data_IF_607044409599
#
_entry.id   IF_607044409599
#
_cell.length_a   1.000
_cell.length_b   1.000
_cell.length_c   1.000
_cell.angle_alpha   90.00
_cell.angle_beta   90.00
_cell.angle_gamma   90.00
#
_symmetry.space_group_name_H-M   'P 1'
#
loop_
_entity.id
_entity.type
_entity.pdbx_description
1 polymer ?
#
# COMPACT_ATOMS: atom_id res chain seq x y z
N UNK A 1 -1.16 -12.59 -5.51
CA UNK A 1 -0.28 -12.43 -5.00
C UNK A 1 -0.23 -11.22 -3.91
N UNK A 2 0.25 -11.64 -2.61
CA UNK A 2 0.00 -10.83 -1.66
C UNK A 2 0.91 -10.04 -1.07
N UNK A 3 0.67 -8.34 -0.77
CA UNK A 3 1.25 -7.62 -0.49
C UNK A 3 1.77 -7.62 1.02
N UNK A 4 2.97 -7.63 1.49
CA UNK A 4 4.38 -8.30 2.59
C UNK A 4 3.79 -7.00 3.32
N UNK A 5 3.91 -7.20 4.81
CA UNK A 5 3.38 -6.17 5.53
C UNK A 5 4.10 -6.31 7.16
N UNK A 6 4.60 -5.14 7.68
CA UNK A 6 4.98 -5.38 9.17
C UNK A 6 4.34 -4.71 10.01
N UNK A 7 3.80 -4.78 11.38
CA UNK A 7 3.67 -3.31 11.92
C UNK A 7 4.23 -3.38 12.64
N UNK A 8 4.00 -1.38 12.76
CA UNK A 8 5.24 -0.59 12.95
C UNK A 8 4.97 -0.17 14.79
N UNK A 9 3.57 -0.01 15.36
CA UNK A 9 3.18 0.72 16.59
C UNK A 9 1.83 0.24 16.35
N UNK A 10 1.14 0.54 17.49
CA UNK A 10 -0.25 0.59 17.88
C UNK A 10 -0.93 1.05 18.73
N UNK A 11 -1.48 1.51 19.14
CA UNK A 11 -2.55 1.85 20.02
C UNK A 11 -4.09 1.40 19.99
N UNK A 12 -4.25 0.04 20.23
CA UNK A 12 -5.77 -0.33 19.92
C UNK A 12 -6.32 -0.91 21.14
N UNK A 13 -7.47 -0.08 21.10
CA UNK A 13 -8.60 -0.11 22.28
C UNK A 13 -9.67 -0.50 22.39
N UNK A 14 -10.85 -1.10 23.32
CA UNK A 14 -12.14 -1.54 22.86
C UNK A 14 -12.16 -2.23 24.04
N UNK A 15 -13.43 -2.03 24.86
CA UNK A 15 -14.11 -2.33 26.01
C UNK A 15 -14.66 -4.04 25.91
N UNK A 16 -14.66 -4.73 27.00
CA UNK A 16 -15.21 -5.99 27.01
C UNK A 16 -16.80 -6.21 26.50
N UNK A 17 -17.67 -5.25 26.46
CA UNK A 17 -18.59 -5.27 25.84
C UNK A 17 -18.66 -5.07 24.73
N UNK A 18 -17.64 -4.10 23.86
CA UNK A 18 -18.08 -4.03 22.56
C UNK A 18 -17.56 -4.96 21.57
N UNK A 19 -16.25 -5.50 22.40
CA UNK A 19 -15.68 -7.04 21.77
C UNK A 19 -16.35 -8.27 21.64
N UNK A 20 -17.35 -7.81 22.64
CA UNK A 20 -18.59 -9.24 22.50
C UNK A 20 -19.65 -8.78 21.48
N UNK A 21 -19.74 -7.27 21.47
CA UNK A 21 -20.67 -7.11 20.49
C UNK A 21 -20.34 -6.56 18.76
N UNK A 22 -18.79 -6.46 18.69
CA UNK A 22 -18.33 -7.06 17.16
C UNK A 22 -18.18 -8.57 16.91
N UNK A 23 -18.22 -9.12 18.07
CA UNK A 23 -18.08 -10.66 17.67
C UNK A 23 -19.45 -11.07 17.05
N UNK A 24 -20.22 -10.99 17.74
CA UNK A 24 -22.02 -11.04 17.34
C UNK A 24 -22.17 -10.25 16.05
N UNK A 25 -21.72 -9.01 15.84
CA UNK A 25 -21.85 -8.41 14.49
C UNK A 25 -21.12 -9.08 13.11
N UNK A 26 -20.14 -9.63 13.25
CA UNK A 26 -19.01 -10.78 12.53
C UNK A 26 -19.72 -11.55 12.47
N UNK A 27 -20.11 -12.59 13.62
CA UNK A 27 -20.98 -13.89 13.35
C UNK A 27 -22.23 -13.70 12.49
N UNK A 28 -22.94 -13.08 12.44
CA UNK A 28 -24.28 -12.74 11.94
C UNK A 28 -24.11 -11.98 10.41
N UNK A 29 -23.01 -10.98 10.24
CA UNK A 29 -22.44 -10.68 8.81
C UNK A 29 -22.19 -11.85 7.80
N UNK A 30 -21.31 -12.59 8.42
CA UNK A 30 -21.30 -14.32 7.70
C UNK A 30 -21.72 -15.33 7.43
N UNK A 31 -23.06 -15.53 8.40
CA UNK A 31 -24.27 -16.03 8.37
C UNK A 31 -25.12 -15.70 7.17
N UNK A 32 -25.30 -14.35 7.14
CA UNK A 32 -26.13 -13.94 5.71
C UNK A 32 -25.62 -13.79 4.55
N UNK A 33 -24.15 -13.75 4.82
CA UNK A 33 -23.03 -13.61 3.50
C UNK A 33 -23.10 -15.06 2.70
N UNK A 34 -23.30 -14.69 1.01
CA UNK A 34 -23.15 -16.16 0.40
C UNK A 34 -21.67 -16.78 0.60
N UNK A 35 -21.89 -18.15 1.22
CA UNK A 35 -20.69 -19.29 1.28
C UNK A 35 -19.66 -18.85 -0.10
N UNK A 36 -20.32 -19.01 -1.39
CA UNK A 36 -19.30 -18.76 -2.53
C UNK A 36 -19.68 -17.45 -2.86
N UNK A 37 -18.16 -16.83 -2.97
CA UNK A 37 -18.03 -15.25 -3.75
C UNK A 37 -19.15 -15.64 -5.27
N UNK A 38 -19.49 -14.23 -5.69
CA UNK A 38 -19.60 -13.59 -6.89
C UNK A 38 -18.41 -12.92 -7.22
N UNK A 39 -17.78 -13.04 -8.24
CA UNK A 39 -16.56 -12.43 -9.16
C UNK A 39 -16.97 -10.82 -9.40
N UNK A 40 -18.22 -10.35 -9.23
CA UNK A 40 -18.79 -9.17 -9.91
C UNK A 40 -19.45 -8.07 -8.34
N UNK A 41 -19.72 -8.75 -7.01
CA UNK A 41 -19.97 -8.30 -6.32
C UNK A 41 -19.82 -7.70 -5.61
N UNK A 42 -20.10 -6.62 -4.65
CA UNK A 42 -19.21 -6.05 -3.47
C UNK A 42 -19.23 -6.67 -2.64
N UNK A 43 -18.25 -6.46 -1.32
CA UNK A 43 -17.88 -7.51 -0.92
C UNK A 43 -18.90 -7.36 0.20
N UNK A 44 -19.21 -7.60 0.93
CA UNK A 44 -19.99 -7.49 2.57
C UNK A 44 -19.28 -7.77 3.46
N UNK A 45 -18.43 -8.80 3.73
CA UNK A 45 -17.61 -8.85 4.81
C UNK A 45 -16.33 -9.65 4.26
N UNK A 46 -15.43 -9.41 5.00
CA UNK A 46 -13.71 -10.16 4.58
C UNK A 46 -13.72 -11.32 4.21
N UNK A 47 -13.17 -11.79 3.42
CA UNK A 47 -12.97 -13.07 3.13
C UNK A 47 -11.15 -13.76 2.65
N UNK A 48 -10.55 -12.30 2.11
CA UNK A 48 -8.99 -13.09 1.84
C UNK A 48 -8.71 -13.19 3.24
N UNK A 49 -8.11 -14.70 2.94
CA UNK A 49 -7.21 -15.81 4.16
C UNK A 49 -8.18 -16.08 5.10
N UNK A 50 -9.70 -15.78 4.73
CA UNK A 50 -10.44 -16.30 6.12
C UNK A 50 -11.52 -17.74 5.76
N UNK A 51 -11.48 -18.65 6.91
CA UNK A 51 -12.31 -19.55 6.59
C UNK A 51 -13.90 -19.18 7.26
N UNK A 52 -14.88 -19.03 6.49
CA UNK A 52 -16.22 -19.03 7.02
C UNK A 52 -16.54 -19.84 8.40
N UNK A 53 -16.16 -21.29 8.30
CA UNK A 53 -16.56 -21.99 9.34
C UNK A 53 -15.93 -21.64 10.62
N UNK A 54 -14.72 -21.30 10.40
CA UNK A 54 -13.98 -20.66 11.84
C UNK A 54 -14.62 -19.43 12.18
N UNK A 55 -14.96 -18.60 11.64
CA UNK A 55 -15.85 -17.60 11.99
C UNK A 55 -16.83 -17.84 12.71
N UNK A 56 -17.69 -17.96 12.36
CA UNK A 56 -19.06 -18.80 13.12
C UNK A 56 -19.09 -19.66 13.96
N UNK A 57 -18.02 -20.46 14.38
CA UNK A 57 -17.63 -21.04 15.45
C UNK A 57 -16.54 -20.67 16.49
N UNK A 58 -15.95 -19.21 16.34
CA UNK A 58 -15.07 -18.89 17.08
C UNK A 58 -16.08 -18.21 18.52
N UNK A 59 -15.23 -18.67 19.67
CA UNK A 59 -15.86 -18.87 20.80
C UNK A 59 -16.07 -17.53 21.18
N UNK A 60 -14.58 -17.23 21.36
CA UNK A 60 -13.93 -15.53 22.11
C UNK A 60 -14.13 -14.60 21.13
N UNK A 61 -13.77 -13.33 21.16
CA UNK A 61 -13.31 -12.33 20.91
C UNK A 61 -11.43 -12.69 19.92
N UNK A 62 -10.74 -13.12 20.73
CA UNK A 62 -9.60 -13.34 20.40
C UNK A 62 -9.37 -14.20 19.44
N UNK A 63 -10.40 -15.41 19.23
CA UNK A 63 -9.95 -16.90 18.66
C UNK A 63 -10.35 -16.25 17.12
N UNK A 64 -11.75 -14.76 17.48
CA UNK A 64 -12.34 -14.41 15.88
C UNK A 64 -11.39 -13.48 15.30
N UNK A 65 -10.14 -12.71 16.35
CA UNK A 65 -9.24 -12.01 15.46
C UNK A 65 -7.99 -12.89 15.00
N UNK A 66 -7.67 -13.92 15.85
CA UNK A 66 -6.90 -14.90 14.77
C UNK A 66 -7.20 -15.53 13.64
N UNK A 67 -8.39 -15.53 13.63
CA UNK A 67 -8.67 -15.94 11.56
C UNK A 67 -8.76 -14.77 10.77
N UNK A 68 -8.67 -13.43 11.39
CA UNK A 68 -8.30 -12.70 10.18
C UNK A 68 -6.38 -12.66 10.50
N UNK A 69 -6.01 -13.62 11.47
CA UNK A 69 -4.67 -13.38 12.07
C UNK A 69 -4.02 -12.27 12.28
N UNK A 70 -5.21 -11.50 13.21
CA UNK A 70 -4.52 -10.67 14.37
C UNK A 70 -4.70 -11.03 15.24
N UNK A 71 -4.08 -10.78 16.36
CA UNK A 71 -3.96 -11.26 17.76
C UNK A 71 -4.01 -10.12 19.12
N UNK A 72 -4.73 -10.40 19.79
CA UNK A 72 -5.07 -8.94 20.67
C UNK A 72 -4.75 -9.06 22.01
N UNK A 73 -4.25 -8.26 22.89
CA UNK A 73 -3.70 -8.88 24.23
C UNK A 73 -5.14 -8.01 24.95
N UNK A 74 -5.47 -8.38 26.20
CA UNK A 74 -6.43 -8.46 26.68
C UNK A 74 -6.10 -8.34 28.31
N UNK A 75 -6.86 -7.07 29.26
CA UNK A 75 -6.49 -7.00 30.34
C UNK A 75 -7.12 -8.03 31.44
N UNK A 76 -7.57 -8.00 32.53
CA UNK A 76 -7.84 -8.92 33.70
C UNK A 76 -9.54 -8.96 33.35
N UNK A 77 -10.21 -7.46 33.07
CA UNK A 77 -11.66 -7.43 32.77
C UNK A 77 -12.17 -7.76 31.25
N UNK A 78 -11.32 -8.39 30.57
CA UNK A 78 -11.17 -9.06 29.29
C UNK A 78 -11.87 -7.42 28.12
N UNK A 79 -11.09 -6.24 28.82
CA UNK A 79 -11.39 -5.74 27.72
C UNK A 79 -9.47 -5.78 26.50
N UNK A 80 -10.07 -5.37 25.56
CA UNK A 80 -8.76 -5.33 24.15
C UNK A 80 -7.47 -4.06 24.78
N UNK A 81 -6.58 -3.94 25.08
CA UNK A 81 -5.73 -3.28 25.35
C UNK A 81 -4.50 -2.85 24.12
N UNK A 82 -4.56 -3.79 23.14
CA UNK A 82 -3.62 -3.89 22.34
C UNK A 82 -3.80 -4.59 21.02
N UNK A 83 -2.98 -4.59 20.14
CA UNK A 83 -3.40 -5.54 18.90
C UNK A 83 -1.68 -5.99 18.07
N UNK A 84 -1.71 -6.86 17.69
CA UNK A 84 -0.32 -7.78 16.52
C UNK A 84 -0.58 -8.16 15.76
N UNK A 85 -0.20 -7.68 14.41
CA UNK A 85 0.00 -8.77 13.30
C UNK A 85 0.50 -9.80 13.17
N UNK A 86 0.03 -10.99 13.09
CA UNK A 86 0.52 -12.30 13.09
C UNK A 86 0.50 -12.69 11.54
N UNK A 87 0.29 -12.33 10.85
CA UNK A 87 0.14 -12.35 9.24
C UNK A 87 1.15 -12.10 8.18
N UNK A 88 1.56 -12.84 6.82
CA UNK A 88 2.83 -12.11 6.40
C UNK A 88 1.98 -11.37 5.21
N UNK A 89 0.69 -11.28 5.51
CA UNK A 89 0.20 -10.64 3.97
C UNK A 89 -0.73 -9.54 3.70
N UNK A 90 -1.32 -8.65 3.56
CA UNK A 90 -2.31 -7.73 3.35
C UNK A 90 -3.57 -8.98 2.94
N UNK A 91 -5.00 -8.71 3.48
CA UNK A 91 -5.95 -9.48 2.98
C UNK A 91 -6.83 -8.25 2.66
N UNK A 92 -8.07 -8.58 3.20
CA UNK A 92 -9.37 -7.69 2.98
C UNK A 92 -9.35 -6.65 4.45
N UNK A 93 -8.16 -6.12 4.41
CA UNK A 93 -8.48 -5.73 6.14
C UNK A 93 -8.71 -4.13 6.26
N UNK A 94 -8.91 -3.94 5.33
CA UNK A 94 -9.47 -2.65 5.50
C UNK A 94 -11.26 -2.68 5.03
N UNK A 95 -11.38 -3.70 4.67
CA UNK A 95 -13.48 -3.83 5.02
C UNK A 95 -12.98 -4.25 6.39
N UNK A 96 -12.49 -5.37 7.18
CA UNK A 96 -12.23 -5.30 8.15
C UNK A 96 -12.52 -4.53 9.75
N UNK A 97 -11.41 -3.61 9.01
CA UNK A 97 -11.13 -2.31 9.93
C UNK A 97 -12.35 -1.36 9.82
N UNK A 98 -12.78 -1.45 8.99
CA UNK A 98 -14.04 0.33 8.76
C UNK A 98 -14.95 -1.38 9.41
N UNK A 99 -15.54 -2.55 9.12
CA UNK A 99 -16.81 -2.79 10.10
C UNK A 99 -16.28 -3.07 11.83
N UNK A 100 -15.35 -3.27 11.80
CA UNK A 100 -15.25 -3.22 13.91
C UNK A 100 -15.06 -1.86 14.17
N UNK A 101 -14.60 -0.17 13.26
CA UNK A 101 -14.11 0.82 13.95
C UNK A 101 -15.61 1.13 14.90
N UNK A 102 -16.92 1.23 14.66
CA UNK A 102 -18.14 1.81 15.89
C UNK A 102 -17.38 0.82 17.05
N UNK A 103 -17.09 -0.48 17.16
CA UNK A 103 -16.47 -1.06 18.39
C UNK A 103 -15.14 -0.46 19.14
N UNK A 104 -14.39 0.20 18.05
CA UNK A 104 -12.74 0.22 18.68
C UNK A 104 -12.94 2.07 19.58
N UNK A 105 -12.15 2.17 20.60
CA UNK A 105 -12.07 3.65 20.24
C UNK A 105 -12.14 4.42 20.50
N UNK A 106 -12.01 5.58 19.99
CA UNK A 106 -11.72 6.69 19.54
C UNK A 106 -10.34 7.33 19.48
N UNK A 107 -9.58 7.62 18.68
CA UNK A 107 -8.12 8.13 18.75
C UNK A 107 -7.17 6.65 18.56
N UNK A 108 -7.64 5.53 18.82
CA UNK A 108 -6.77 4.12 18.47
C UNK A 108 -6.15 4.12 17.20
N UNK A 109 -4.81 3.42 16.75
CA UNK A 109 -4.55 3.51 15.69
C UNK A 109 -3.68 2.53 15.36
N UNK A 110 -3.24 2.18 13.88
CA UNK A 110 -2.17 0.90 13.65
C UNK A 110 -1.56 1.40 12.77
N UNK A 111 -0.23 1.26 12.97
CA UNK A 111 1.03 1.58 12.04
C UNK A 111 1.28 0.49 11.25
N UNK A 112 1.49 0.28 9.91
CA UNK A 112 2.01 -0.55 9.29
C UNK A 112 3.05 0.06 8.13
N UNK A 113 4.01 -1.03 7.98
CA UNK A 113 5.12 -0.92 6.59
C UNK A 113 4.82 -1.88 6.13
N UNK A 114 5.21 -1.74 4.81
CA UNK A 114 5.54 -2.15 3.47
C UNK A 114 6.69 -2.87 2.96
N UNK A 115 6.28 -3.49 2.17
CA UNK A 115 7.60 -4.46 2.16
C UNK A 115 9.59 -3.78 0.75
N UNK A 116 8.33 -2.54 0.26
CA UNK A 116 8.90 -1.34 -0.50
C UNK A 116 9.06 -0.31 0.46
N UNK A 117 9.25 -0.22 2.25
CA UNK A 117 9.20 0.34 2.88
C UNK A 117 7.97 1.97 2.79
N UNK A 118 7.19 1.90 2.67
CA UNK A 118 5.86 2.38 2.66
C UNK A 118 5.23 2.15 3.65
N UNK A 119 4.70 3.31 4.22
CA UNK A 119 4.15 2.92 5.42
C UNK A 119 2.75 3.51 5.51
N UNK A 120 1.69 3.10 6.04
CA UNK A 120 0.37 3.44 6.21
C UNK A 120 -0.20 3.36 7.93
N UNK A 121 -1.16 4.46 8.07
CA UNK A 121 -1.62 4.11 9.50
C UNK A 121 -3.16 3.73 8.83
N UNK A 122 -3.86 2.87 9.90
CA UNK A 122 -4.94 3.08 9.98
C UNK A 122 -5.89 3.99 11.52
N UNK A 123 -6.99 4.81 11.46
CA UNK A 123 -7.24 5.44 12.53
C UNK A 123 -8.56 5.11 12.53
N UNK A 124 -9.06 5.16 13.85
CA UNK A 124 -10.45 5.05 14.38
C UNK A 124 -10.51 5.91 14.95
N UNK A 125 -11.94 6.95 14.81
CA UNK A 125 -12.71 7.36 14.75
C UNK A 125 -13.67 7.38 16.34
N UNK A 126 -13.77 5.97 16.30
CA UNK A 126 -14.94 5.26 17.18
C UNK A 126 -16.17 5.09 16.43
N UNK A 127 -15.88 5.15 14.69
CA UNK A 127 -17.68 4.92 13.93
C UNK A 127 -16.72 4.09 13.25
N UNK A 128 -15.95 5.18 12.00
CA UNK A 128 -15.55 4.91 11.10
C UNK A 128 -13.80 4.42 11.26
N UNK A 129 -13.14 4.27 10.02
CA UNK A 129 -11.44 3.88 9.96
C UNK A 129 -10.81 4.43 8.77
N UNK A 130 -10.01 5.30 8.67
CA UNK A 130 -9.31 5.84 7.77
C UNK A 130 -8.04 5.25 7.50
N UNK A 131 -7.64 4.94 6.71
CA UNK A 131 -6.29 4.72 6.88
C UNK A 131 -5.31 6.38 5.65
N UNK A 132 -4.49 6.44 6.60
CA UNK A 132 -3.37 7.77 6.16
C UNK A 132 -1.64 7.24 6.06
N UNK A 133 -1.65 8.08 4.56
CA UNK A 133 -0.32 7.58 4.38
C UNK A 133 0.36 9.22 5.25
N UNK A 134 1.90 8.39 5.47
CA UNK A 134 2.96 9.77 6.45
C UNK A 134 2.97 10.59 5.66
N UNK A 135 3.06 11.68 6.52
CA UNK A 135 4.09 12.98 5.66
C UNK A 135 5.22 13.11 6.24
N UNK A 136 6.39 12.70 5.02
CA UNK A 136 7.53 12.51 5.53
C UNK A 136 8.39 13.59 5.12
N UNK A 137 8.41 14.40 5.69
CA UNK A 137 9.51 16.29 5.70
C UNK A 137 11.05 15.97 6.03
N UNK A 138 11.77 15.94 4.68
CA UNK A 138 13.10 16.07 5.42
C UNK A 138 14.14 17.57 5.53
N UNK A 139 14.51 17.63 6.67
CA UNK A 139 15.20 18.92 7.28
C UNK A 139 16.37 19.01 6.38
N UNK A 140 16.15 19.85 5.45
CA UNK A 140 17.73 20.42 4.95
C UNK A 140 18.80 21.28 5.96
N UNK A 141 19.88 20.53 6.33
CA UNK A 141 20.15 20.78 7.09
C UNK A 141 21.58 22.34 6.45
N UNK A 142 21.13 23.53 7.24
CA UNK A 142 21.48 24.50 6.87
C UNK A 142 23.12 24.23 6.57
N UNK A 143 23.63 24.18 5.16
CA UNK A 143 24.93 24.09 4.36
C UNK A 143 25.95 22.63 4.62
N UNK A 144 25.64 21.80 3.79
CA UNK A 144 26.28 20.39 4.05
C UNK A 144 27.63 21.51 3.49
N UNK A 145 28.69 21.40 3.74
CA UNK A 145 29.92 22.12 3.35
C UNK A 145 30.39 21.85 1.96
N UNK A 146 30.12 20.71 1.47
CA UNK A 146 30.69 20.15 0.40
C UNK A 146 29.56 20.40 -0.68
N UNK A 147 28.35 21.13 -0.54
CA UNK A 147 27.40 21.59 -1.43
C UNK A 147 27.78 23.41 -1.85
N UNK A 148 28.51 23.99 -0.67
CA UNK A 148 29.21 25.56 -1.02
C UNK A 148 30.22 25.28 -2.08
N UNK A 149 31.16 24.38 -1.78
CA UNK A 149 32.35 23.94 -2.68
C UNK A 149 32.09 23.72 -4.43
N UNK A 150 30.20 23.44 -4.16
CA UNK A 150 29.90 22.93 -5.53
C UNK A 150 29.44 24.05 -6.38
N UNK A 151 28.92 25.34 -5.57
CA UNK A 151 28.22 26.27 -5.72
C UNK A 151 29.61 27.45 -6.73
N UNK A 152 30.43 27.61 -5.47
CA UNK A 152 31.66 28.08 -5.99
C UNK A 152 32.79 27.80 -6.60
N UNK A 153 32.62 26.21 -7.06
CA UNK A 153 33.21 25.48 -8.65
C UNK A 153 32.31 25.99 -9.60
N UNK A 154 31.41 25.51 -9.08
CA UNK A 154 30.03 25.69 -11.05
C UNK A 154 30.88 27.36 -10.94
N UNK A 155 30.47 28.70 -9.95
CA UNK A 155 30.64 29.67 -10.48
C UNK A 155 32.07 30.07 -11.34
N UNK A 156 33.28 29.54 -10.62
CA UNK A 156 34.59 29.55 -10.68
C UNK A 156 34.30 28.83 -12.52
N UNK A 157 33.98 27.94 -12.70
CA UNK A 157 33.77 27.25 -13.99
C UNK A 157 33.37 28.32 -15.15
N UNK A 158 31.73 28.47 -14.58
CA UNK A 158 31.27 29.80 -15.18
C UNK A 158 32.31 31.11 -15.47
N UNK A 159 32.94 31.81 -15.04
CA UNK A 159 33.98 32.34 -15.00
C UNK A 159 35.13 32.53 -16.10
N UNK A 160 36.01 30.96 -15.70
CA UNK A 160 37.08 30.69 -16.82
C UNK A 160 36.23 30.08 -17.98
N UNK A 161 34.80 30.45 -18.03
CA UNK A 161 34.38 29.78 -19.37
C UNK A 161 33.67 30.94 -20.17
N UNK A 162 33.66 32.08 -19.44
CA UNK A 162 33.30 33.68 -19.66
C UNK A 162 31.21 33.46 -19.98
N UNK A 163 30.73 32.45 -18.85
CA UNK A 163 29.79 32.32 -18.77
C UNK A 163 29.08 33.17 -17.56
N UNK A 164 28.53 34.14 -17.73
CA UNK A 164 28.09 35.59 -16.72
C UNK A 164 26.21 34.44 -16.21
N UNK A 165 26.36 34.59 -15.08
CA UNK A 165 25.49 34.06 -13.91
C UNK A 165 23.76 34.26 -14.28
N UNK A 166 23.69 35.10 -15.27
CA UNK A 166 22.22 35.45 -16.16
C UNK A 166 21.69 34.20 -16.62
N UNK A 167 21.98 33.46 -17.00
CA UNK A 167 22.15 32.46 -17.57
C UNK A 167 21.17 30.70 -16.34
N UNK A 168 21.47 31.07 -15.34
CA UNK A 168 21.36 29.69 -14.50
C UNK A 168 19.61 30.35 -13.53
N UNK A 169 19.36 31.13 -13.88
CA UNK A 169 17.69 31.79 -13.08
C UNK A 169 16.52 31.48 -13.77
N UNK A 170 16.29 31.07 -14.66
CA UNK A 170 15.07 30.89 -15.48
C UNK A 170 14.91 29.15 -16.17
N UNK A 171 14.43 28.48 -15.21
CA UNK A 171 14.32 26.64 -15.52
C UNK A 171 13.12 26.81 -16.57
N UNK A 172 12.82 27.66 -17.62
CA UNK A 172 11.62 27.31 -18.53
C UNK A 172 12.33 27.50 -20.16
N UNK A 173 13.95 27.39 -19.99
CA UNK A 173 14.80 27.12 -21.21
C UNK A 173 15.01 25.80 -20.95
N UNK A 174 13.88 25.05 -21.54
CA UNK A 174 14.10 23.55 -22.15
C UNK A 174 14.25 23.50 -23.16
N UNK A 175 15.38 23.21 -23.98
CA UNK A 175 16.03 23.00 -25.13
C UNK A 175 15.28 21.73 -26.01
N UNK A 176 14.46 22.03 -26.24
CA UNK A 176 13.61 20.90 -27.18
C UNK A 176 14.76 20.05 -27.60
N UNK A 177 14.19 18.95 -28.06
CA UNK A 177 15.61 18.12 -28.73
C UNK A 177 15.32 18.10 -30.70
N UNK A 178 16.02 18.60 -30.74
CA UNK A 178 16.25 18.86 -32.38
C UNK A 178 14.95 17.79 -33.32
N UNK A 179 14.32 17.87 -33.80
CA UNK A 179 13.58 16.78 -34.87
C UNK A 179 14.60 15.61 -35.32
N UNK A 180 14.36 14.28 -34.93
CA UNK A 180 15.07 13.56 -35.52
C UNK A 180 14.98 13.61 -37.26
N UNK A 181 15.88 13.21 -37.77
CA UNK A 181 16.08 13.02 -39.04
C UNK A 181 14.75 12.20 -39.78
N UNK A 182 14.23 12.60 -41.18
CA UNK A 182 12.90 11.97 -41.81
C UNK A 182 13.43 11.20 -42.11
N UNK A 183 12.46 9.44 -42.21
CA UNK A 183 13.19 8.09 -42.61
C UNK A 183 12.63 8.12 -43.66
N UNK A 184 12.95 8.80 -45.02
CA UNK A 184 12.96 9.13 -46.52
C UNK A 184 13.77 9.14 -47.20
N UNK A 185 15.01 8.02 -46.87
CA UNK A 185 15.90 7.70 -48.31
C UNK A 185 16.82 6.12 -47.53
N UNK A 186 15.90 4.98 -48.02
CA UNK A 186 16.98 4.00 -47.54
C UNK A 186 16.23 2.57 -48.82
N UNK A 187 16.45 2.93 -49.98
CA UNK A 187 16.73 1.76 -50.67
C UNK A 187 15.79 0.16 -50.43
N UNK A 188 15.18 0.24 -51.78
CA UNK A 188 14.43 -1.97 -52.36
C UNK A 188 15.75 -2.09 -52.19
N UNK A 189 15.51 -3.55 -51.39
CA UNK A 189 15.94 -4.76 -51.81
C UNK A 189 14.98 -5.72 -52.15
N UNK A 190 15.19 -5.88 -53.36
CA UNK A 190 14.35 -7.42 -53.33
C UNK A 190 14.38 -8.51 -53.14
N UNK A 191 13.98 -9.03 -52.45
CA UNK A 191 13.35 -10.44 -52.19
C UNK A 191 12.76 -11.38 -52.84
N UNK A 192 13.70 -12.29 -53.71
CA UNK A 192 13.00 -12.99 -55.03
C UNK A 192 12.49 -14.16 -54.04
N UNK A 193 11.10 -14.69 -54.60
CA UNK A 193 9.86 -15.57 -54.68
C UNK A 193 10.76 -16.94 -55.08
N UNK A 194 11.21 -18.06 -54.23
CA UNK A 194 10.66 -19.34 -54.56
C UNK A 194 9.31 -20.61 -54.18
N UNK A 195 9.23 -21.19 -54.68
CA UNK A 195 7.55 -22.09 -54.59
C UNK A 195 8.38 -23.37 -53.66
N UNK A 196 6.95 -24.18 -53.10
CA UNK A 196 6.84 -25.27 -53.41
C UNK A 196 7.56 -26.51 -52.58
N UNK A 197 5.87 -27.27 -52.14
CA UNK A 197 6.46 -28.61 -51.58
C UNK A 197 6.00 -28.90 -50.11
N UNK A 198 4.83 -29.22 -49.65
CA UNK A 198 3.65 -30.42 -50.20
C UNK A 198 4.52 -32.12 -50.12
N UNK A 199 4.58 -32.70 -49.72
CA UNK A 199 3.40 -33.54 -49.66
C UNK A 199 4.14 -35.24 -48.48
N UNK A 200 3.11 -35.07 -48.31
CA UNK A 200 2.75 -37.24 -47.39
C UNK A 200 4.41 -37.45 -46.28
N UNK A 201 3.94 -38.17 -45.35
CA UNK A 201 2.79 -39.15 -45.51
C UNK A 201 3.85 -40.70 -44.84
N UNK A 202 3.09 -41.27 -43.43
CA UNK A 202 3.52 -42.02 -43.47
C UNK A 202 3.49 -42.47 -41.53
#
# INVERSE_FOLDING_TARGET
MGYCMHMVDSDFRMTAEKAREAKKMFKEAYRKAPEKKKWDSPQDVPRSWVLFRNIINANTFSDLMREFRWEVEMDDDENVVGVSFGGEKLGDDDLFFQMMAPFVEAGSFIEMRGEDESMWRWNFDGTSCSQVDPDVSWEQEPGCPQCKDLEEALVRIGELCGITSKAWSDPQTVVQPTKKPDPSTGKNIQRGSTRSGKIGGA
#
